data_IF_784000194943
#
_entry.id   IF_784000194943
#
_cell.length_a   1.000
_cell.length_b   1.000
_cell.length_c   1.000
_cell.angle_alpha   90.00
_cell.angle_beta   90.00
_cell.angle_gamma   90.00
#
_symmetry.space_group_name_H-M   'P 1'
#
loop_
_entity.id
_entity.type
_entity.pdbx_description
1 polymer ?
#
# COMPACT_ATOMS: atom_id res chain seq x y z
N UNK A 1 15.61 -15.38 -7.52
CA UNK A 1 15.54 -14.59 -6.07
C UNK A 1 14.26 -13.87 -6.48
N UNK A 2 12.78 -14.76 -6.46
CA UNK A 2 11.84 -13.07 -6.21
C UNK A 2 12.11 -12.55 -5.78
N UNK A 3 11.98 -10.60 -5.98
CA UNK A 3 12.87 -9.42 -5.40
C UNK A 3 11.56 -9.16 -4.42
N UNK A 4 10.26 -9.39 -4.78
CA UNK A 4 8.99 -9.32 -4.60
C UNK A 4 8.82 -9.57 -2.82
N UNK A 5 9.14 -10.37 -2.27
CA UNK A 5 9.34 -11.06 -0.86
C UNK A 5 9.71 -10.06 -0.09
N UNK A 6 10.83 -8.94 -0.50
CA UNK A 6 11.09 -8.10 0.31
C UNK A 6 10.48 -6.78 0.57
N UNK A 7 9.48 -6.69 -0.26
CA UNK A 7 9.02 -5.60 -0.19
C UNK A 7 7.45 -5.74 0.58
N UNK A 8 7.39 -4.81 1.55
CA UNK A 8 5.80 -5.13 2.60
C UNK A 8 5.09 -5.08 1.73
N UNK A 9 4.01 -6.16 2.35
CA UNK A 9 2.25 -6.00 1.06
C UNK A 9 1.32 -5.24 1.95
N UNK A 10 2.01 -4.37 3.35
CA UNK A 10 1.15 -3.38 3.74
C UNK A 10 2.12 -3.06 4.45
N UNK A 11 1.74 -1.52 4.47
CA UNK A 11 3.15 -0.89 5.34
C UNK A 11 1.88 1.27 5.71
N UNK A 12 1.51 0.78 7.00
CA UNK A 12 0.88 1.53 7.61
C UNK A 12 1.07 2.06 8.88
N UNK A 13 0.79 3.62 9.25
CA UNK A 13 0.86 4.08 10.65
C UNK A 13 0.13 3.19 11.66
N UNK A 14 0.83 3.18 13.04
CA UNK A 14 0.00 2.37 13.62
C UNK A 14 -1.08 3.29 14.32
N UNK A 15 -1.59 4.51 14.32
CA UNK A 15 -2.53 5.12 15.08
C UNK A 15 -3.13 6.25 14.42
N UNK A 16 -4.44 6.46 14.23
CA UNK A 16 -4.77 7.68 13.77
C UNK A 16 -5.58 7.78 12.11
N UNK A 17 -5.89 9.08 12.13
CA UNK A 17 -6.42 8.76 10.24
C UNK A 17 -5.67 9.36 9.77
N UNK A 18 -5.39 8.57 8.24
CA UNK A 18 -4.58 8.76 7.46
C UNK A 18 -4.84 8.63 5.89
N UNK A 19 -4.05 8.89 4.95
CA UNK A 19 -4.57 8.62 3.60
C UNK A 19 -3.67 7.44 3.54
N UNK A 20 -4.05 7.03 2.10
CA UNK A 20 -3.41 5.95 1.56
C UNK A 20 -3.91 5.41 0.15
N UNK A 21 -2.87 4.96 -0.38
CA UNK A 21 -3.00 4.26 -1.75
C UNK A 21 -2.46 2.87 -1.93
N UNK A 22 -3.23 2.15 -2.93
CA UNK A 22 -3.06 0.86 -3.37
C UNK A 22 -2.44 1.02 -4.71
N UNK A 23 -1.18 0.23 -4.25
CA UNK A 23 0.03 0.18 -5.85
C UNK A 23 0.06 -1.07 -6.35
N UNK A 24 -0.16 -1.57 -7.30
CA UNK A 24 0.55 -2.59 -7.93
C UNK A 24 1.88 -2.45 -8.37
N UNK A 25 2.53 -2.87 -7.78
CA UNK A 25 4.28 -3.12 -8.19
C UNK A 25 4.61 -4.14 -9.03
N UNK A 26 4.92 -3.87 -10.05
CA UNK A 26 5.23 -4.74 -11.22
C UNK A 26 7.01 -5.07 -11.13
N UNK A 27 7.08 -5.96 -11.22
CA UNK A 27 8.76 -6.62 -11.18
C UNK A 27 9.05 -7.96 -11.79
N UNK A 28 10.25 -7.78 -13.15
CA UNK A 28 10.49 -8.69 -13.77
C UNK A 28 11.53 -9.79 -12.75
N UNK A 29 11.12 -10.92 -13.01
CA UNK A 29 12.21 -11.72 -12.52
C UNK A 29 13.42 -12.27 -13.10
N UNK A 30 14.81 -12.97 -12.72
CA UNK A 30 16.25 -13.23 -13.59
C UNK A 30 15.57 -14.18 -14.64
N UNK A 31 14.23 -14.74 -14.66
CA UNK A 31 13.26 -15.69 -15.86
C UNK A 31 13.19 -14.91 -16.85
N UNK A 32 12.76 -13.80 -16.30
CA UNK A 32 11.68 -12.81 -17.46
C UNK A 32 10.49 -12.88 -17.44
N UNK A 33 10.17 -13.81 -16.72
CA UNK A 33 8.62 -13.49 -16.11
C UNK A 33 8.11 -12.59 -15.30
N UNK A 34 6.99 -11.75 -15.29
CA UNK A 34 6.57 -10.13 -14.84
C UNK A 34 5.98 -11.47 -13.87
N UNK A 35 6.26 -10.95 -12.03
CA UNK A 35 5.31 -10.69 -11.08
C UNK A 35 4.72 -9.66 -11.15
N UNK A 36 3.29 -9.51 -10.23
CA UNK A 36 3.17 -8.28 -10.02
C UNK A 36 2.37 -8.24 -8.31
N UNK A 37 2.33 -7.30 -7.77
CA UNK A 37 2.08 -7.59 -6.44
C UNK A 37 1.41 -6.46 -5.82
N UNK A 38 0.47 -6.17 -5.17
CA UNK A 38 -0.52 -5.44 -4.66
C UNK A 38 0.38 -4.99 -3.30
N UNK A 39 0.60 -3.36 -2.99
CA UNK A 39 0.96 -3.19 -2.06
C UNK A 39 0.08 -1.93 -1.24
N UNK A 40 0.14 -2.03 -0.30
CA UNK A 40 -0.68 -0.91 0.33
C UNK A 40 0.00 0.32 1.32
N UNK A 41 -0.05 1.21 1.74
CA UNK A 41 1.12 2.27 2.01
C UNK A 41 0.07 3.00 2.02
N UNK A 42 0.09 3.95 3.18
CA UNK A 42 -0.88 4.80 3.95
C UNK A 42 0.39 5.54 5.54
N UNK A 43 0.50 6.72 5.79
CA UNK A 43 1.38 7.58 6.49
C UNK A 43 0.62 8.92 6.68
N UNK A 44 0.52 8.67 8.09
CA UNK A 44 -0.15 10.04 8.97
C UNK A 44 0.68 11.56 8.54
N UNK A 45 1.59 11.37 8.36
CA UNK A 45 2.60 12.43 7.97
C UNK A 45 2.29 13.08 6.50
N UNK A 46 1.79 12.09 5.83
CA UNK A 46 1.83 12.53 4.38
C UNK A 46 0.27 13.25 4.13
N UNK A 47 0.21 14.46 3.73
CA UNK A 47 -1.07 15.42 3.31
C UNK A 47 -1.90 14.59 2.03
N UNK A 48 -0.74 14.12 1.53
CA UNK A 48 -1.82 13.97 0.02
C UNK A 48 -0.71 12.08 -0.58
N UNK A 49 -1.97 11.53 -1.51
CA UNK A 49 -1.86 10.36 -2.22
C UNK A 49 -0.43 10.62 -2.90
N UNK A 50 -0.11 11.54 -3.39
CA UNK A 50 1.24 11.86 -4.10
C UNK A 50 2.26 11.66 -3.57
N UNK A 51 2.34 12.09 -2.27
CA UNK A 51 3.57 12.20 -1.30
C UNK A 51 4.01 10.83 -1.14
N UNK A 52 2.77 9.60 -0.54
CA UNK A 52 2.84 8.33 -0.32
C UNK A 52 3.83 7.51 -1.72
N UNK A 53 3.01 8.22 -2.53
CA UNK A 53 3.99 7.41 -4.21
C UNK A 53 4.94 7.93 -3.93
N UNK A 54 5.41 8.81 -4.27
CA UNK A 54 6.54 9.41 -4.30
C UNK A 54 7.64 8.84 -3.34
N UNK A 55 7.66 8.69 -2.02
CA UNK A 55 8.29 8.14 -0.61
C UNK A 55 8.41 6.80 -1.19
N UNK A 56 7.57 5.94 -1.92
CA UNK A 56 7.22 4.31 -1.96
C UNK A 56 8.39 4.22 -3.30
N UNK A 57 8.54 5.05 -4.25
CA UNK A 57 9.16 5.16 -5.42
C UNK A 57 10.72 5.19 -4.96
N UNK A 58 10.91 6.18 -3.86
CA UNK A 58 12.13 6.28 -3.58
C UNK A 58 12.86 5.03 -2.76
N UNK A 59 11.76 4.89 -2.29
CA UNK A 59 12.11 3.29 -1.20
C UNK A 59 12.36 2.01 -2.61
N UNK A 60 11.78 2.10 -3.53
CA UNK A 60 12.18 1.11 -4.39
C UNK A 60 13.25 1.26 -5.04
N UNK A 61 13.46 2.95 -5.86
CA UNK A 61 14.81 2.89 -6.04
C UNK A 61 15.91 2.60 -5.14
N UNK A 62 15.96 2.78 -3.80
CA UNK A 62 17.45 2.55 -3.27
C UNK A 62 17.30 1.22 -3.34
N UNK A 63 16.01 0.22 -3.06
CA UNK A 63 16.75 -0.96 -3.40
C UNK A 63 16.79 -1.82 -4.86
N UNK A 64 16.95 -0.55 -6.12
CA UNK A 64 17.42 -0.91 -7.04
C UNK A 64 19.03 -0.44 -6.81
N UNK A 65 19.41 1.03 -6.39
CA UNK A 65 20.91 0.53 -5.96
C UNK A 65 21.42 -0.07 -5.23
N UNK A 66 20.69 -0.67 -4.28
CA UNK A 66 20.81 -2.12 -3.22
C UNK A 66 21.37 -3.42 -4.29
N UNK A 67 21.15 -3.14 -6.18
CA UNK A 67 21.06 -4.73 -6.73
C UNK A 67 20.02 -5.19 -5.81
N UNK A 68 18.69 -4.56 -5.76
CA UNK A 68 18.06 -5.83 -5.14
C UNK A 68 16.78 -5.84 -6.25
N UNK A 69 16.32 -4.84 -7.16
CA UNK A 69 15.36 -5.12 -7.91
C UNK A 69 16.35 -4.61 -9.06
N UNK A 70 16.31 -4.92 -10.34
CA UNK A 70 17.06 -4.71 -11.42
C UNK A 70 15.90 -3.55 -12.02
N UNK A 71 14.24 -3.88 -12.30
CA UNK A 71 13.49 -3.09 -13.09
C UNK A 71 12.28 -3.17 -11.73
N UNK A 72 11.24 -2.31 -11.97
CA UNK A 72 10.11 -2.28 -11.15
C UNK A 72 9.10 -1.72 -12.04
N UNK A 73 7.86 -1.77 -12.18
CA UNK A 73 6.38 -0.77 -12.51
C UNK A 73 6.12 -0.92 -11.17
N UNK A 74 5.46 0.63 -10.88
CA UNK A 74 4.60 1.01 -10.01
C UNK A 74 3.38 1.47 -10.59
N UNK A 75 1.84 1.00 -10.25
CA UNK A 75 0.60 1.54 -10.87
C UNK A 75 0.00 1.76 -9.73
N UNK A 76 -0.88 3.22 -9.21
CA UNK A 76 -1.53 3.68 -8.21
C UNK A 76 -2.81 3.15 -8.99
N UNK A 77 -3.59 2.08 -8.38
CA UNK A 77 -5.19 1.41 -8.38
C UNK A 77 -5.54 2.31 -8.31
N UNK A 78 -5.67 3.25 -6.82
CA UNK A 78 -6.72 4.49 -6.43
C UNK A 78 -5.96 4.55 -4.98
N UNK A 79 -6.94 5.19 -4.30
CA UNK A 79 -6.49 5.54 -2.74
C UNK A 79 -7.48 5.68 -2.18
N UNK A 80 -7.01 6.25 -0.99
CA UNK A 80 -8.61 6.28 -0.12
C UNK A 80 -8.27 6.89 1.75
N UNK A 81 -8.45 6.83 2.55
CA UNK A 81 -8.30 7.27 4.12
C UNK A 81 -8.46 5.66 4.79
N UNK A 82 -7.43 5.42 5.73
CA UNK A 82 -7.37 4.66 6.88
C UNK A 82 -7.48 5.07 8.20
N UNK A 83 -8.50 4.31 8.90
CA UNK A 83 -8.49 4.79 10.55
C UNK A 83 -8.15 3.91 10.69
N UNK A 84 -6.88 3.59 11.69
CA UNK A 84 -5.77 2.70 12.52
C UNK A 84 -6.03 3.22 13.65
N UNK A 85 -6.89 2.25 14.50
CA UNK A 85 -6.76 2.43 16.04
C UNK A 85 -6.33 1.04 16.68
N UNK A 86 -4.73 1.39 17.07
CA UNK A 86 -3.76 0.22 17.42
C UNK A 86 -4.26 -0.14 19.07
N UNK A 87 -5.23 0.62 19.55
CA UNK A 87 -6.00 0.21 20.97
C UNK A 87 -7.11 -0.58 20.86
N UNK A 88 -7.97 -0.30 20.01
CA UNK A 88 -9.26 -1.04 19.66
C UNK A 88 -8.96 -2.51 18.97
N UNK A 89 -7.57 -2.52 18.24
CA UNK A 89 -7.13 -3.26 17.13
C UNK A 89 -8.38 -3.52 16.16
N UNK A 90 -8.36 -2.39 15.57
CA UNK A 90 -10.03 -2.15 14.19
C UNK A 90 -8.98 -1.18 13.79
N UNK A 91 -8.98 -1.68 12.34
CA UNK A 91 -8.47 -0.88 10.82
C UNK A 91 -9.99 -0.31 10.15
N UNK A 92 -10.35 0.62 9.83
CA UNK A 92 -11.58 1.05 9.04
C UNK A 92 -11.14 1.85 7.73
N UNK A 93 -11.20 1.10 6.33
CA UNK A 93 -10.40 1.33 5.66
C UNK A 93 -12.03 2.05 4.77
N UNK A 94 -12.04 3.24 3.87
CA UNK A 94 -12.65 3.92 3.16
C UNK A 94 -12.61 5.53 2.64
N UNK A 95 -13.57 6.14 1.89
CA UNK A 95 -13.32 7.17 0.97
C UNK A 95 -12.58 6.77 -0.33
N UNK A 96 -11.84 8.13 -0.78
CA UNK A 96 -11.23 7.69 -2.37
C UNK A 96 -10.26 8.87 -2.49
N UNK A 97 -9.61 8.76 -2.97
CA UNK A 97 -8.18 9.69 -3.76
C UNK A 97 -9.20 10.83 -4.33
N UNK A 98 -8.76 12.12 -4.32
CA UNK A 98 -8.98 12.99 -5.24
C UNK A 98 -8.38 12.94 -6.79
N UNK A 99 -6.86 12.58 -6.65
CA UNK A 99 -5.83 12.25 -7.62
C UNK A 99 -6.00 11.34 -8.67
N UNK A 100 -6.46 10.44 -7.50
CA UNK A 100 -6.02 8.59 -8.21
C UNK A 100 -7.22 8.07 -8.13
N UNK A 101 -8.42 8.39 -7.99
CA UNK A 101 -9.68 7.56 -7.32
C UNK A 101 -10.05 6.95 -6.49
N UNK A 102 -10.73 6.22 -6.54
CA UNK A 102 -10.87 5.21 -5.48
C UNK A 102 -10.53 3.66 -5.94
N UNK A 103 -9.58 3.37 -4.63
CA UNK A 103 -9.20 1.98 -4.35
C UNK A 103 -9.76 1.06 -4.44
N UNK A 104 -9.45 -0.16 -4.81
CA UNK A 104 -9.75 -1.73 -4.18
C UNK A 104 -10.16 -1.63 -2.61
N UNK A 105 -10.92 -1.45 -2.09
CA UNK A 105 -10.95 -1.28 -0.29
C UNK A 105 -11.14 -2.39 0.07
N UNK A 106 -11.55 -3.70 -1.15
CA UNK A 106 -11.28 -4.91 -0.28
C UNK A 106 -10.43 -5.80 -0.43
N UNK A 107 -9.21 -5.49 -1.43
CA UNK A 107 -8.33 -6.01 -2.20
C UNK A 107 -7.19 -5.61 -0.62
N UNK A 108 -7.61 -4.02 -0.88
CA UNK A 108 -6.60 -3.52 0.61
C UNK A 108 -7.10 -3.88 2.31
N UNK A 109 -8.25 -4.50 2.29
CA UNK A 109 -8.42 -5.38 3.95
C UNK A 109 -7.66 -6.34 3.26
N UNK A 110 -7.67 -7.22 2.45
CA UNK A 110 -6.83 -8.46 2.15
C UNK A 110 -5.78 -8.41 2.64
N UNK A 111 -4.91 -7.28 2.16
CA UNK A 111 -3.06 -7.30 2.27
C UNK A 111 -3.32 -7.09 4.16
N UNK A 112 -4.02 -6.11 4.25
CA UNK A 112 -3.98 -5.86 5.95
C UNK A 112 -4.15 -6.61 6.62
N UNK A 113 -4.99 -7.48 6.70
CA UNK A 113 -5.44 -8.81 7.28
C UNK A 113 -4.09 -9.82 6.97
N UNK A 114 -3.42 -10.06 6.05
CA UNK A 114 -2.16 -10.76 6.32
C UNK A 114 -1.25 -10.04 7.39
N UNK A 115 -1.60 -8.94 7.54
CA UNK A 115 0.03 -8.68 8.23
C UNK A 115 -0.84 -8.25 9.37
N UNK A 116 -1.90 -7.68 9.86
CA UNK A 116 -2.52 -7.40 11.10
C UNK A 116 -3.76 -8.18 11.63
N UNK A 117 -3.46 -10.10 11.61
CA UNK A 117 -4.42 -10.98 11.56
C UNK A 117 -5.25 -10.81 12.79
N UNK A 118 -4.72 -10.45 13.85
CA UNK A 118 -5.09 -9.70 15.17
C UNK A 118 -6.51 -8.82 15.32
N UNK A 119 -6.47 -8.04 14.27
CA UNK A 119 -7.06 -6.52 13.99
C UNK A 119 -8.67 -6.86 13.27
N UNK A 120 -9.65 -5.95 13.81
CA UNK A 120 -11.09 -6.08 13.10
C UNK A 120 -10.55 -4.93 12.12
N UNK A 121 -10.67 -5.45 10.51
CA UNK A 121 -10.54 -4.84 9.19
C UNK A 121 -11.57 -5.01 8.33
N UNK A 122 -12.17 -3.44 8.74
CA UNK A 122 -13.01 -3.49 7.86
C UNK A 122 -13.21 -2.34 6.95
N UNK A 123 -13.81 -2.58 5.65
CA UNK A 123 -14.06 -1.36 4.84
C UNK A 123 -15.42 -0.84 4.35
N UNK A 124 -15.26 0.24 3.94
CA UNK A 124 -16.98 1.11 3.51
C UNK A 124 -16.69 2.07 2.23
N UNK A 125 -18.00 1.88 1.39
CA UNK A 125 -17.95 2.31 0.23
C UNK A 125 -18.10 4.23 0.49
N UNK A 126 -19.08 3.99 1.66
CA UNK A 126 -19.74 5.44 2.03
C UNK A 126 -18.51 6.37 3.66
N UNK A 127 -18.81 7.65 2.74
CA UNK A 127 -17.72 8.66 4.00
C UNK A 127 -16.18 9.60 2.49
N UNK A 128 -16.31 10.73 2.96
CA UNK A 128 -15.45 11.61 2.64
C UNK A 128 -14.54 12.12 3.79
#
# INVERSE_FOLDING_TARGET
MSVIPQVADADIDPNGVFKYILIKLTCPNSDGKIEEKNIVRGYASCPYHSDINDKVTEELQNLKSAKTIRDWRTKVLGGGRINHDSEAKNIKVYGYSQGYGKADHEITVEILKKKYCDYNITWSDEGY
#
